data_IF_912193699982
#
_entry.id   IF_912193699982
#
_cell.length_a   1.000
_cell.length_b   1.000
_cell.length_c   1.000
_cell.angle_alpha   90.00
_cell.angle_beta   90.00
_cell.angle_gamma   90.00
#
_symmetry.space_group_name_H-M   'P 1'
#
loop_
_entity.id
_entity.type
_entity.pdbx_description
1 polymer ?
#
# COMPACT_ATOMS: atom_id res chain seq x y z
N UNK A 1 -8.62 0.28 -27.25
CA UNK A 1 -8.59 0.80 -25.40
C UNK A 1 -7.04 0.65 -25.06
N UNK A 2 -6.78 1.91 -24.05
CA UNK A 2 -5.29 1.82 -23.64
C UNK A 2 -4.34 0.48 -23.68
N UNK A 3 -3.03 0.30 -23.99
CA UNK A 3 -2.78 -0.60 -23.66
C UNK A 3 -2.38 -0.93 -22.86
N UNK A 4 -2.56 -1.89 -21.84
CA UNK A 4 -2.03 -2.27 -20.40
C UNK A 4 -0.60 -2.31 -20.12
N UNK A 5 0.03 -1.53 -19.36
CA UNK A 5 1.39 -1.04 -19.04
C UNK A 5 1.76 -2.36 -17.95
N UNK A 6 2.92 -3.04 -18.45
CA UNK A 6 3.40 -3.92 -17.63
C UNK A 6 4.77 -3.98 -17.09
N UNK A 7 5.32 -4.43 -16.00
CA UNK A 7 6.61 -4.42 -15.71
C UNK A 7 6.81 -5.80 -15.51
N UNK A 8 7.86 -6.03 -16.10
CA UNK A 8 8.22 -7.75 -16.57
C UNK A 8 9.34 -7.67 -15.28
N UNK A 9 9.43 -8.90 -14.42
CA UNK A 9 10.64 -9.39 -13.81
C UNK A 9 10.49 -10.41 -13.71
N UNK A 10 11.88 -11.38 -14.30
CA UNK A 10 12.35 -12.18 -14.30
C UNK A 10 13.35 -12.90 -14.14
N UNK A 11 14.11 -13.99 -13.32
CA UNK A 11 14.85 -14.51 -12.78
C UNK A 11 15.92 -14.93 -14.19
N UNK A 12 15.37 -15.53 -15.51
CA UNK A 12 16.22 -15.47 -16.57
C UNK A 12 15.80 -14.40 -17.52
N UNK A 13 16.66 -14.02 -18.19
CA UNK A 13 17.21 -12.91 -18.98
C UNK A 13 17.06 -13.17 -20.50
N UNK A 14 16.94 -14.55 -20.84
CA UNK A 14 16.67 -15.30 -22.09
C UNK A 14 15.14 -14.92 -22.28
N UNK A 15 14.43 -15.72 -21.18
CA UNK A 15 13.11 -15.66 -21.06
C UNK A 15 12.30 -14.84 -20.98
N UNK A 16 13.24 -13.68 -19.91
CA UNK A 16 12.56 -11.99 -20.10
C UNK A 16 11.75 -11.23 -21.57
N UNK A 17 13.44 -11.72 -22.52
CA UNK A 17 13.36 -11.11 -23.65
C UNK A 17 11.81 -11.87 -24.69
N UNK A 18 11.71 -13.16 -24.28
CA UNK A 18 11.09 -13.85 -24.48
C UNK A 18 9.43 -13.58 -24.50
N UNK A 19 9.19 -13.33 -23.15
CA UNK A 19 7.52 -13.51 -22.64
C UNK A 19 7.60 -11.69 -23.05
N UNK A 20 8.70 -10.69 -23.22
CA UNK A 20 8.49 -9.65 -23.36
C UNK A 20 8.04 -9.59 -25.01
N UNK A 21 8.52 -10.11 -25.72
CA UNK A 21 7.89 -9.86 -27.36
C UNK A 21 6.72 -10.58 -27.41
N UNK A 22 6.42 -11.33 -26.63
CA UNK A 22 4.99 -12.06 -27.11
C UNK A 22 3.90 -11.61 -26.44
N UNK A 23 4.25 -10.71 -25.19
CA UNK A 23 3.52 -9.53 -24.50
C UNK A 23 3.08 -8.24 -25.85
N UNK A 24 4.18 -7.94 -26.08
CA UNK A 24 3.79 -7.10 -27.17
C UNK A 24 3.25 -6.86 -28.48
N UNK A 25 3.74 -8.63 -28.78
CA UNK A 25 2.53 -9.43 -30.01
C UNK A 25 1.22 -8.95 -29.67
N UNK A 26 0.77 -9.47 -28.57
CA UNK A 26 -0.71 -9.74 -27.80
C UNK A 26 -0.86 -8.24 -27.40
N UNK A 27 -0.38 -6.86 -27.49
CA UNK A 27 -1.70 -5.37 -27.50
C UNK A 27 -0.94 -5.47 -26.05
N UNK A 28 -0.14 -5.67 -25.69
CA UNK A 28 0.47 -4.99 -24.27
C UNK A 28 1.69 -4.07 -24.33
N UNK A 29 1.52 -3.26 -23.31
CA UNK A 29 2.83 -2.73 -23.29
C UNK A 29 3.64 -2.58 -22.47
N UNK A 30 5.46 -3.42 -22.39
CA UNK A 30 5.76 -3.51 -21.60
C UNK A 30 6.90 -2.23 -21.46
N UNK A 31 6.87 -1.44 -20.34
CA UNK A 31 6.96 -0.33 -19.78
C UNK A 31 8.67 -0.89 -19.21
N UNK A 32 8.96 -1.91 -18.40
CA UNK A 32 9.93 -2.63 -17.89
C UNK A 32 10.09 -3.94 -17.98
N UNK A 33 11.62 -4.43 -18.49
CA UNK A 33 12.01 -5.69 -18.01
C UNK A 33 12.73 -5.56 -17.38
N UNK A 34 12.98 -6.31 -15.87
CA UNK A 34 14.07 -6.21 -14.94
C UNK A 34 14.05 -8.16 -14.76
N UNK A 35 15.97 -8.29 -13.97
CA UNK A 35 15.77 -9.08 -13.32
C UNK A 35 16.06 -9.01 -12.05
N UNK A 36 15.86 -10.39 -11.36
CA UNK A 36 16.11 -9.72 -9.71
C UNK A 36 16.96 -8.73 -9.07
N UNK A 37 18.31 -9.04 -9.60
CA UNK A 37 19.72 -8.24 -8.86
C UNK A 37 19.21 -6.77 -9.38
N UNK A 38 18.82 -6.03 -10.24
CA UNK A 38 18.03 -4.91 -10.54
C UNK A 38 16.86 -4.42 -10.17
N UNK A 39 16.07 -5.54 -8.53
CA UNK A 39 15.00 -4.82 -8.12
C UNK A 39 15.26 -3.67 -6.93
N UNK A 40 16.36 -3.69 -6.50
CA UNK A 40 16.36 -3.29 -5.70
C UNK A 40 17.17 -1.83 -5.90
N UNK A 41 17.87 -1.39 -7.42
CA UNK A 41 18.40 -0.44 -8.17
C UNK A 41 17.12 0.21 -8.76
N UNK A 42 16.18 -0.16 -9.18
CA UNK A 42 14.96 0.55 -9.72
C UNK A 42 14.05 0.62 -8.58
N UNK A 43 14.22 2.20 -8.47
CA UNK A 43 12.76 2.89 -8.50
C UNK A 43 11.85 2.73 -9.15
N UNK A 44 10.98 1.63 -9.41
CA UNK A 44 9.85 2.17 -10.37
C UNK A 44 8.76 2.67 -10.11
N UNK A 45 8.91 3.61 -8.93
CA UNK A 45 8.32 4.74 -8.46
C UNK A 45 8.26 6.10 -10.08
N UNK A 46 8.98 5.88 -10.76
CA UNK A 46 8.79 6.34 -12.04
C UNK A 46 8.17 5.67 -13.09
N UNK A 47 8.31 4.35 -13.10
CA UNK A 47 7.51 3.25 -14.21
C UNK A 47 6.12 3.41 -14.00
N UNK A 48 5.72 4.24 -14.99
CA UNK A 48 3.92 4.13 -14.85
C UNK A 48 3.35 2.65 -15.85
N UNK A 49 3.67 1.69 -14.76
CA UNK A 49 3.02 0.23 -15.02
C UNK A 49 1.73 0.56 -13.76
N UNK A 50 0.86 -0.53 -14.96
CA UNK A 50 -0.75 -0.79 -14.40
C UNK A 50 -0.22 -2.27 -13.35
N UNK A 51 0.69 -2.94 -13.93
CA UNK A 51 0.85 -4.07 -13.10
C UNK A 51 2.01 -4.88 -13.02
N UNK A 52 2.45 -5.53 -12.20
CA UNK A 52 3.66 -6.33 -12.08
C UNK A 52 3.71 -7.83 -12.44
N UNK A 53 4.34 -8.27 -13.34
CA UNK A 53 4.31 -9.96 -13.48
C UNK A 53 5.60 -10.65 -13.43
N UNK A 54 5.48 -11.14 -12.20
CA UNK A 54 7.12 -12.13 -11.65
C UNK A 54 6.52 -13.27 -12.63
N UNK A 55 7.71 -13.65 -13.27
CA UNK A 55 8.04 -15.22 -13.64
C UNK A 55 9.16 -15.98 -12.87
N UNK A 56 8.64 -16.80 -12.61
CA UNK A 56 10.16 -17.30 -11.63
C UNK A 56 10.02 -18.95 -11.53
N UNK A 57 10.93 -19.57 -12.04
CA UNK A 57 10.94 -21.33 -11.82
C UNK A 57 10.76 -21.67 -10.21
N UNK A 58 11.61 -20.95 -9.27
CA UNK A 58 11.54 -21.16 -7.80
C UNK A 58 11.68 -19.83 -7.37
N UNK A 59 9.88 -19.49 -7.08
CA UNK A 59 10.45 -17.81 -6.02
C UNK A 59 10.21 -18.55 -4.64
N UNK A 60 10.80 -17.14 -3.96
CA UNK A 60 11.19 -17.14 -2.48
C UNK A 60 10.53 -16.23 -2.08
N UNK A 61 10.02 -16.49 -0.52
CA UNK A 61 8.82 -15.29 -0.05
C UNK A 61 9.44 -13.80 -0.50
N UNK A 62 10.88 -14.55 0.29
CA UNK A 62 11.83 -12.83 0.67
C UNK A 62 11.45 -12.16 -1.01
N UNK A 63 11.67 -12.60 -1.80
CA UNK A 63 11.37 -12.00 -3.34
C UNK A 63 10.14 -11.50 -3.27
N UNK A 64 9.29 -12.15 -3.13
CA UNK A 64 7.72 -11.86 -3.38
C UNK A 64 7.27 -10.78 -2.61
N UNK A 65 7.72 -11.07 -1.64
CA UNK A 65 7.35 -9.73 -0.51
C UNK A 65 7.98 -8.56 -0.55
N UNK A 66 9.32 -8.74 -1.25
CA UNK A 66 10.01 -7.11 -1.71
C UNK A 66 9.59 -6.65 -2.82
N UNK A 67 8.81 -7.36 -3.74
CA UNK A 67 7.82 -7.03 -5.09
C UNK A 67 6.94 -6.15 -4.32
N UNK A 68 5.94 -7.01 -3.64
CA UNK A 68 4.65 -6.64 -3.87
C UNK A 68 5.07 -5.27 -2.54
N UNK A 69 6.12 -5.06 -1.69
CA UNK A 69 5.97 -4.42 -0.48
C UNK A 69 6.83 -2.84 -1.43
N UNK A 70 7.92 -2.61 -2.10
CA UNK A 70 8.24 -2.19 -3.47
C UNK A 70 7.44 -1.23 -4.25
N UNK A 71 6.44 -2.05 -4.46
CA UNK A 71 5.95 -1.25 -6.20
C UNK A 71 4.68 -0.95 -5.83
N UNK A 72 3.72 -1.39 -4.34
CA UNK A 72 2.27 -1.10 -4.55
C UNK A 72 1.22 -1.43 -5.76
N UNK A 73 1.73 -2.24 -6.26
CA UNK A 73 0.48 -2.59 -7.81
C UNK A 73 0.14 -3.81 -7.58
N UNK A 74 -0.76 -4.07 -8.56
CA UNK A 74 -1.04 -5.62 -8.83
C UNK A 74 -0.33 -6.35 -9.31
N UNK A 75 0.21 -7.43 -8.13
CA UNK A 75 1.50 -8.28 -8.57
C UNK A 75 0.93 -9.91 -9.08
N UNK A 76 1.10 -10.39 -10.30
CA UNK A 76 0.89 -11.78 -10.44
C UNK A 76 2.08 -12.13 -10.91
N UNK A 77 1.92 -14.06 -10.06
CA UNK A 77 3.09 -14.65 -9.99
C UNK A 77 2.92 -15.96 -11.12
N UNK A 78 3.94 -16.34 -11.84
CA UNK A 78 3.85 -16.84 -12.77
C UNK A 78 5.04 -18.30 -12.22
N UNK A 79 4.76 -19.35 -12.21
CA UNK A 79 6.00 -20.19 -11.64
C UNK A 79 4.96 -22.07 -12.24
N UNK A 80 6.13 -22.80 -12.60
CA UNK A 80 6.08 -23.54 -12.62
C UNK A 80 6.17 -25.04 -11.41
N UNK A 81 5.85 -23.84 -9.63
CA UNK A 81 5.71 -24.61 -8.73
C UNK A 81 4.49 -24.85 -8.48
N UNK A 82 4.07 -26.09 -7.68
CA UNK A 82 2.80 -26.62 -7.42
C UNK A 82 2.71 -27.09 -5.51
N UNK A 83 3.89 -26.56 -5.35
CA UNK A 83 3.79 -26.44 -3.84
C UNK A 83 2.98 -25.54 -2.94
N UNK A 84 1.62 -25.92 -2.09
CA UNK A 84 0.77 -25.25 -1.69
C UNK A 84 1.44 -25.21 -0.31
N UNK A 85 2.19 -25.10 -0.20
CA UNK A 85 2.75 -23.94 1.04
C UNK A 85 3.59 -22.57 0.36
N UNK A 86 3.95 -22.54 -0.73
CA UNK A 86 4.81 -21.77 -1.36
C UNK A 86 3.32 -20.89 -2.28
N UNK A 87 2.33 -21.51 -2.22
CA UNK A 87 1.05 -20.78 -3.07
C UNK A 87 0.86 -19.80 -1.23
N UNK A 88 0.42 -20.55 -0.75
CA UNK A 88 0.02 -19.96 0.81
C UNK A 88 0.99 -18.86 1.33
N UNK A 89 2.14 -18.91 0.83
CA UNK A 89 3.34 -17.64 1.42
C UNK A 89 2.91 -16.62 0.50
N UNK A 90 2.85 -16.86 -1.13
CA UNK A 90 2.76 -16.00 -2.01
C UNK A 90 1.84 -15.32 -1.97
N UNK A 91 0.65 -16.00 -1.57
CA UNK A 91 -1.43 -14.72 -1.20
C UNK A 91 -1.19 -14.43 0.29
N UNK A 92 0.12 -14.50 1.22
CA UNK A 92 0.43 -14.11 2.25
C UNK A 92 1.12 -12.79 2.02
N UNK A 93 1.91 -12.91 0.77
CA UNK A 93 2.57 -11.87 0.34
C UNK A 93 2.62 -10.71 0.12
N UNK A 94 0.75 -10.61 -0.55
CA UNK A 94 0.32 -9.80 -0.91
C UNK A 94 -0.38 -9.68 -2.84
N UNK A 95 0.74 -11.37 -3.08
CA UNK A 95 -0.01 -11.44 -4.62
C UNK A 95 -1.56 -11.56 -5.12
N UNK A 96 -1.59 -11.13 -6.29
CA UNK A 96 -3.00 -10.81 -6.56
C UNK A 96 -3.27 -12.55 -7.71
N UNK A 97 -2.31 -12.77 -7.98
CA UNK A 97 -2.65 -13.92 -8.51
C UNK A 97 -1.76 -14.85 -8.53
N UNK A 98 -1.65 -16.44 -8.36
CA UNK A 98 -0.62 -17.75 -8.77
C UNK A 98 -1.08 -18.11 -9.67
N UNK A 99 -0.30 -18.42 -11.30
CA UNK A 99 -0.48 -19.40 -12.00
C UNK A 99 0.56 -20.20 -12.39
N UNK A 100 -0.25 -21.60 -12.19
CA UNK A 100 1.14 -22.64 -12.55
C UNK A 100 0.57 -23.16 -13.96
N UNK A 101 1.10 -22.52 -15.12
CA UNK A 101 1.18 -23.15 -16.41
C UNK A 101 1.68 -22.28 -17.48
N UNK A 102 2.70 -21.66 -17.10
CA UNK A 102 3.43 -20.41 -17.28
C UNK A 102 2.72 -19.32 -18.29
N UNK A 103 2.95 -18.10 -19.32
CA UNK A 103 2.33 -17.49 -19.14
C UNK A 103 2.22 -17.95 -20.95
N UNK A 104 0.09 -17.42 -20.66
CA UNK A 104 -0.51 -17.84 -21.96
C UNK A 104 -1.09 -16.60 -22.06
N UNK A 105 -0.49 -16.23 -23.35
CA UNK A 105 -1.10 -14.07 -23.55
C UNK A 105 -2.63 -14.19 -24.19
N UNK A 106 -3.37 -15.55 -24.35
CA UNK A 106 -4.75 -15.58 -24.65
C UNK A 106 -5.86 -15.50 -23.17
N UNK A 107 -5.21 -15.82 -22.29
CA UNK A 107 -6.15 -15.42 -21.16
C UNK A 107 -4.99 -14.27 -20.43
N UNK A 108 -3.77 -13.97 -20.64
CA UNK A 108 -3.86 -12.89 -19.85
C UNK A 108 -4.09 -11.50 -19.63
N UNK A 109 -4.93 -11.17 -20.86
CA UNK A 109 -5.98 -10.05 -20.47
C UNK A 109 -7.23 -10.05 -19.05
N UNK A 110 -7.67 -11.24 -19.37
CA UNK A 110 -8.54 -11.43 -18.38
C UNK A 110 -7.92 -11.85 -16.86
N UNK A 111 -6.68 -12.56 -16.68
CA UNK A 111 -6.03 -12.69 -15.55
C UNK A 111 -5.41 -10.91 -14.90
N UNK A 112 -5.16 -10.36 -15.82
CA UNK A 112 -4.71 -8.94 -15.57
C UNK A 112 -6.06 -8.11 -15.02
N UNK A 113 -7.00 -8.38 -15.52
CA UNK A 113 -8.15 -7.33 -15.41
C UNK A 113 -8.60 -7.74 -13.91
N UNK A 114 -8.70 -9.15 -13.72
CA UNK A 114 -9.06 -9.51 -12.94
C UNK A 114 -8.17 -9.23 -11.07
N UNK A 115 -6.81 -9.11 -11.58
CA UNK A 115 -5.79 -8.92 -10.54
C UNK A 115 -5.70 -7.34 -10.21
N UNK A 116 -5.88 -6.45 -11.47
CA UNK A 116 -5.99 -4.98 -11.02
C UNK A 116 -7.28 -4.73 -10.02
N UNK A 117 -8.21 -5.00 -10.19
CA UNK A 117 -10.06 -5.32 -9.79
C UNK A 117 -9.40 -5.81 -7.88
N UNK A 118 -9.09 -6.72 -7.72
CA UNK A 118 -8.69 -7.55 -6.98
C UNK A 118 -7.94 -6.70 -5.95
N UNK A 119 -6.93 -5.77 -6.52
CA UNK A 119 -6.24 -5.16 -6.11
C UNK A 119 -6.76 -3.66 -5.75
N UNK A 120 -7.16 -3.00 -6.52
CA UNK A 120 -8.03 -1.81 -5.94
C UNK A 120 -8.91 -2.18 -4.74
N UNK A 121 -9.93 -2.85 -4.75
CA UNK A 121 -10.70 -3.25 -3.66
C UNK A 121 -9.97 -3.85 -2.43
N UNK A 122 -8.66 -4.49 -2.31
CA UNK A 122 -8.04 -4.68 -1.57
C UNK A 122 -7.51 -3.07 -0.73
N UNK A 123 -6.99 -2.35 -1.39
CA UNK A 123 -6.10 -1.63 -0.92
C UNK A 123 -7.29 0.04 -0.41
N UNK A 124 -8.97 -0.31 -1.00
CA UNK A 124 -10.12 0.38 -0.36
C UNK A 124 -10.20 -0.35 1.16
N UNK A 125 -10.36 -1.12 1.24
CA UNK A 125 -10.67 -1.92 2.30
C UNK A 125 -9.65 -1.39 3.51
N UNK A 126 -8.25 -1.45 2.89
CA UNK A 126 -6.53 -1.21 4.11
C UNK A 126 -7.31 0.22 4.41
N UNK A 127 -7.64 1.07 3.61
CA UNK A 127 -7.83 2.04 3.43
C UNK A 127 -8.52 2.69 4.25
N UNK A 128 -9.98 1.88 4.10
CA UNK A 128 -11.29 2.15 5.00
C UNK A 128 -10.96 1.99 6.48
N UNK A 129 -10.21 0.65 6.90
CA UNK A 129 -9.84 -0.01 7.60
C UNK A 129 -8.62 1.31 8.69
N UNK A 130 -8.06 1.52 7.91
CA UNK A 130 -7.14 2.56 8.48
C UNK A 130 -7.72 4.32 9.12
N UNK A 131 -8.70 4.25 7.80
CA UNK A 131 -9.66 5.35 8.60
C UNK A 131 -10.41 5.44 9.69
N UNK A 132 -10.87 4.01 9.64
CA UNK A 132 -11.88 3.56 10.97
C UNK A 132 -11.12 3.50 12.28
N UNK A 133 -9.73 3.48 11.84
CA UNK A 133 -8.88 3.05 13.46
C UNK A 133 -8.55 4.28 13.79
N UNK A 134 -8.08 5.15 12.96
CA UNK A 134 -7.52 6.90 12.77
C UNK A 134 -8.87 6.99 13.75
N UNK A 135 -10.12 7.60 13.36
CA UNK A 135 -11.44 7.77 14.07
C UNK A 135 -11.21 7.45 15.69
N UNK A 136 -11.48 6.08 15.43
CA UNK A 136 -11.19 5.73 17.03
C UNK A 136 -10.28 6.33 17.80
N UNK A 137 -9.10 6.29 17.22
CA UNK A 137 -7.88 6.94 17.74
C UNK A 137 -8.36 8.20 18.43
N UNK A 138 -8.68 9.15 17.00
CA UNK A 138 -9.18 10.63 17.78
C UNK A 138 -10.13 10.37 18.23
N UNK A 139 -10.96 10.15 18.71
CA UNK A 139 -12.01 9.83 19.44
C UNK A 139 -11.48 9.91 21.18
N UNK A 140 -10.89 9.54 21.26
CA UNK A 140 -9.60 8.92 22.34
C UNK A 140 -9.08 10.36 22.84
N UNK A 141 -8.54 11.12 21.38
CA UNK A 141 -7.69 12.06 21.82
C UNK A 141 -8.81 13.48 22.19
N UNK A 142 -9.28 13.48 21.25
CA UNK A 142 -10.59 14.78 21.41
C UNK A 142 -11.26 15.00 23.03
N UNK A 143 -12.02 13.45 23.18
CA UNK A 143 -12.47 13.69 24.60
C UNK A 143 -11.26 13.97 25.67
N UNK A 144 -9.61 13.83 25.65
CA UNK A 144 -8.85 14.17 26.99
C UNK A 144 -8.47 15.49 26.32
N UNK A 145 -8.18 15.83 25.23
CA UNK A 145 -8.49 17.73 24.90
C UNK A 145 -9.29 18.46 25.46
N UNK A 146 -10.50 17.97 25.22
CA UNK A 146 -11.61 18.85 26.09
C UNK A 146 -11.47 18.93 27.49
N UNK A 147 -11.41 17.88 28.20
CA UNK A 147 -11.29 17.73 29.61
C UNK A 147 -9.92 18.58 30.17
N UNK A 148 -8.93 18.21 29.18
CA UNK A 148 -8.04 19.63 29.25
C UNK A 148 -8.16 20.87 29.37
N UNK A 149 -9.41 21.10 28.11
CA UNK A 149 -9.51 22.64 27.89
C UNK A 149 -10.15 22.62 28.64
N UNK A 150 -11.09 22.07 29.78
CA UNK A 150 -12.24 22.23 30.91
C UNK A 150 -11.66 22.63 31.70
N UNK A 151 -10.45 22.04 32.22
CA UNK A 151 -9.67 22.20 33.23
C UNK A 151 -8.57 23.32 33.18
N UNK A 152 -8.12 23.93 32.33
CA UNK A 152 -7.21 25.08 32.54
C UNK A 152 -8.22 26.61 31.96
N UNK A 153 -9.20 26.29 30.99
CA UNK A 153 -9.91 27.72 30.85
C UNK A 153 -11.32 27.58 31.64
N UNK A 154 -11.79 26.48 32.43
CA UNK A 154 -13.23 26.61 32.99
C UNK A 154 -14.45 26.33 32.22
N UNK A 155 -13.96 26.03 31.34
CA UNK A 155 -15.06 25.73 30.52
C UNK A 155 -15.91 24.96 30.51
N UNK A 156 -17.27 24.79 29.74
CA UNK A 156 -18.19 24.00 29.91
C UNK A 156 -17.79 22.70 28.38
N UNK A 157 -18.42 21.83 28.47
CA UNK A 157 -18.17 20.48 27.35
C UNK A 157 -17.98 21.01 25.99
N UNK A 158 -19.06 21.42 25.73
CA UNK A 158 -19.76 22.11 24.70
C UNK A 158 -18.92 23.55 24.18
N UNK A 159 -18.35 24.32 25.28
CA UNK A 159 -17.22 25.51 24.77
C UNK A 159 -16.19 24.73 24.20
N UNK A 160 -15.67 24.04 25.17
CA UNK A 160 -14.26 23.36 24.78
C UNK A 160 -14.35 22.58 23.35
N UNK A 161 -15.51 22.01 22.70
CA UNK A 161 -15.27 21.01 21.64
C UNK A 161 -15.49 22.10 20.97
N UNK A 162 -16.20 23.31 21.01
CA UNK A 162 -16.42 24.42 20.09
C UNK A 162 -15.13 24.91 19.40
N UNK A 163 -14.17 25.45 20.65
CA UNK A 163 -12.69 26.16 20.77
C UNK A 163 -12.26 24.85 20.24
N UNK A 164 -12.31 24.04 20.17
CA UNK A 164 -11.44 22.77 19.28
C UNK A 164 -11.68 22.74 17.61
N UNK A 165 -12.75 22.60 17.37
CA UNK A 165 -13.33 22.49 16.42
C UNK A 165 -13.39 23.83 15.38
N UNK A 166 -13.54 25.03 16.16
CA UNK A 166 -12.80 26.01 15.64
C UNK A 166 -11.12 26.33 15.15
N UNK A 167 -10.34 25.96 16.24
CA UNK A 167 -8.92 25.47 16.19
C UNK A 167 -8.68 25.03 14.98
N UNK A 168 -8.83 24.09 14.88
CA UNK A 168 -8.94 23.02 13.80
C UNK A 168 -9.34 23.16 12.36
N UNK A 169 -10.25 24.01 12.31
CA UNK A 169 -10.60 24.69 11.01
C UNK A 169 -9.82 25.92 10.56
N UNK A 170 -9.52 26.73 11.50
CA UNK A 170 -8.16 28.26 11.16
C UNK A 170 -7.44 27.24 11.25
N UNK A 171 -6.23 26.12 11.19
CA UNK A 171 -5.29 25.77 10.81
C UNK A 171 -5.37 24.62 9.72
N UNK A 172 -6.40 24.15 9.21
CA UNK A 172 -6.91 23.28 8.27
C UNK A 172 -6.63 21.84 8.15
N UNK A 173 -6.82 21.48 9.57
CA UNK A 173 -6.72 19.93 9.97
C UNK A 173 -8.13 19.48 11.43
N UNK A 174 -7.82 18.49 10.87
CA UNK A 174 -8.92 18.01 11.74
C UNK A 174 -8.83 17.81 13.04
N UNK A 175 -9.88 17.51 13.78
CA UNK A 175 -9.90 17.65 15.38
C UNK A 175 -9.36 17.05 15.87
N UNK A 176 -9.38 15.61 15.62
CA UNK A 176 -8.39 14.97 16.39
C UNK A 176 -6.92 15.29 16.03
N UNK A 177 -6.43 15.31 15.40
CA UNK A 177 -4.71 16.38 15.22
C UNK A 177 -4.93 17.22 16.01
N UNK A 178 -5.69 18.49 15.70
CA UNK A 178 -5.47 19.45 17.07
C UNK A 178 -5.70 19.33 18.39
N UNK A 179 -6.14 18.18 18.87
CA UNK A 179 -6.80 17.46 19.69
C UNK A 179 -5.23 17.11 19.98
N UNK A 180 -4.30 15.97 19.47
CA UNK A 180 -3.10 15.66 19.42
C UNK A 180 -2.22 16.79 19.71
N UNK A 181 -1.92 17.35 19.15
CA UNK A 181 -0.89 18.40 18.72
C UNK A 181 -1.37 19.50 20.46
N UNK A 182 -2.32 19.78 20.92
CA UNK A 182 -2.71 20.25 22.01
C UNK A 182 -1.80 19.22 23.26
N UNK A 183 -2.17 17.91 23.31
CA UNK A 183 -2.18 16.77 24.26
C UNK A 183 -0.44 16.74 24.05
N UNK A 184 0.22 16.78 23.27
CA UNK A 184 1.62 16.86 23.30
C UNK A 184 2.52 17.98 23.75
N UNK A 185 1.73 19.18 23.41
CA UNK A 185 2.21 20.62 24.03
C UNK A 185 2.27 20.32 25.21
N UNK A 186 1.23 20.00 25.67
CA UNK A 186 0.69 19.75 27.35
C UNK A 186 1.83 18.57 28.27
N UNK A 187 1.97 17.79 27.60
CA UNK A 187 3.03 16.87 27.92
C UNK A 187 4.35 17.57 28.22
N UNK A 188 4.78 17.92 26.84
CA UNK A 188 6.37 19.26 26.81
C UNK A 188 6.10 19.90 28.29
N UNK A 189 5.29 20.49 28.42
CA UNK A 189 5.40 21.48 29.13
C UNK A 189 5.25 20.89 30.83
N UNK A 190 4.55 19.81 31.06
CA UNK A 190 4.64 19.36 32.18
C UNK A 190 6.27 18.26 32.56
N UNK A 191 6.57 17.96 31.75
CA UNK A 191 7.80 17.31 31.46
C UNK A 191 8.97 18.50 32.25
N UNK A 192 9.47 19.71 31.55
CA UNK A 192 10.04 20.28 31.63
C UNK A 192 9.95 20.89 33.21
N UNK A 193 8.63 21.07 33.58
CA UNK A 193 8.03 21.38 35.27
C UNK A 193 8.91 20.12 36.00
N UNK A 194 8.98 18.65 35.97
CA UNK A 194 9.34 17.54 36.35
C UNK A 194 11.19 17.65 36.82
N UNK A 195 11.83 18.36 35.32
CA UNK A 195 13.17 18.33 35.91
C UNK A 195 13.91 19.60 36.39
N UNK A 196 12.84 20.06 37.33
CA UNK A 196 13.42 21.58 38.30
C UNK A 196 12.95 20.58 39.77
#
# INVERSE_FOLDING_TARGET
>A
MPKLKIALIDDDQARAEYIKTCLIQHDFDVVASLTLDHLNVFKLEHLQADVILLDMDHPHRDVIESCVSNFDLPTVLFTKNTDRDMIKQAIDAGITAYIVDGIDPSRLHTILDISIQQYKKHKKLEGDLKDAKTKLADRKDVEKAKVLLMQLHGLTEDKAFQLLRKNAMSHRMTIGEMSRRLLDAQQLLNNQLKDE
#
